data_IF_563913572916
#
_entry.id   IF_563913572916
#
_cell.length_a   1.000
_cell.length_b   1.000
_cell.length_c   1.000
_cell.angle_alpha   90.00
_cell.angle_beta   90.00
_cell.angle_gamma   90.00
#
_symmetry.space_group_name_H-M   'P 1'
#
loop_
_entity.id
_entity.type
_entity.pdbx_description
1 polymer ?
#
# COMPACT_ATOMS: atom_id res chain seq x y z
N UNK A 1 -15.70 -2.66 25.57
CA UNK A 1 -14.78 -3.09 24.43
C UNK A 1 -13.79 -2.31 24.00
N UNK A 2 -12.71 -2.16 24.56
CA UNK A 2 -11.29 -1.08 24.46
C UNK A 2 -10.92 -0.89 23.22
N UNK A 3 -10.89 0.55 22.92
CA UNK A 3 -10.23 1.04 21.67
C UNK A 3 -8.78 0.74 21.21
N UNK A 4 -8.59 0.82 20.22
CA UNK A 4 -7.40 0.63 19.69
C UNK A 4 -7.10 1.76 18.45
N UNK A 5 -7.07 2.78 18.37
CA UNK A 5 -6.43 3.27 17.04
C UNK A 5 -5.02 2.51 16.76
N UNK A 6 -4.95 1.49 16.27
CA UNK A 6 -3.90 1.01 15.53
C UNK A 6 -2.35 2.06 15.66
N UNK A 7 -2.61 3.15 15.38
CA UNK A 7 -0.75 4.37 15.06
C UNK A 7 -1.14 5.06 16.52
N UNK A 8 -2.31 4.71 17.68
CA UNK A 8 -1.99 4.88 18.89
C UNK A 8 -0.65 4.87 19.91
N UNK A 9 0.04 6.18 19.82
CA UNK A 9 1.13 6.35 20.53
C UNK A 9 2.44 6.48 19.51
N UNK A 10 2.15 6.43 18.33
CA UNK A 10 2.82 7.11 17.29
C UNK A 10 2.48 8.63 16.84
N UNK A 11 3.55 9.22 16.32
CA UNK A 11 3.25 10.77 16.81
C UNK A 11 2.81 11.16 15.32
N UNK A 12 1.54 12.17 15.20
CA UNK A 12 1.08 12.46 13.96
C UNK A 12 2.20 13.09 12.85
N UNK A 13 3.06 13.78 13.40
CA UNK A 13 4.18 13.77 12.71
C UNK A 13 4.83 13.30 11.73
N UNK A 14 5.43 12.08 12.15
CA UNK A 14 5.93 10.47 11.63
C UNK A 14 4.78 10.04 10.95
N UNK A 15 3.34 9.80 11.20
CA UNK A 15 2.64 9.15 10.46
C UNK A 15 2.53 10.45 9.16
N UNK A 16 2.71 11.33 9.41
CA UNK A 16 2.24 12.64 8.06
C UNK A 16 3.61 12.48 7.27
N UNK A 17 5.23 12.40 7.89
CA UNK A 17 6.34 12.26 7.08
C UNK A 17 6.31 10.87 6.45
N UNK A 18 5.87 9.99 6.97
CA UNK A 18 5.75 8.14 6.61
C UNK A 18 4.64 8.77 4.89
N UNK A 19 3.46 8.94 5.37
CA UNK A 19 1.87 8.94 4.36
C UNK A 19 2.76 9.88 2.91
N UNK A 20 3.66 10.94 3.40
CA UNK A 20 4.11 11.74 1.82
C UNK A 20 5.30 10.94 1.41
N UNK A 21 5.96 10.55 1.82
CA UNK A 21 7.26 9.55 1.33
C UNK A 21 6.72 8.31 0.77
N UNK A 22 5.50 7.33 1.24
CA UNK A 22 4.78 6.35 0.91
C UNK A 22 3.91 6.68 -0.45
N UNK A 23 3.23 7.55 -0.26
CA UNK A 23 2.40 8.04 -1.45
C UNK A 23 2.58 8.22 -2.79
N UNK A 24 4.16 9.25 -2.55
CA UNK A 24 5.23 9.51 -3.31
C UNK A 24 5.66 8.60 -4.27
N UNK A 25 6.29 7.43 -3.05
CA UNK A 25 6.79 5.90 -3.86
C UNK A 25 5.88 5.38 -4.54
N UNK A 26 4.56 5.23 -4.07
CA UNK A 26 3.46 4.50 -4.90
C UNK A 26 2.94 5.09 -6.32
N UNK A 27 3.20 6.50 -6.16
CA UNK A 27 2.82 7.39 -7.31
C UNK A 27 3.88 7.22 -8.32
N UNK A 28 4.76 7.53 -7.71
CA UNK A 28 6.09 7.66 -8.84
C UNK A 28 6.70 5.33 -9.61
N UNK A 29 6.03 4.75 -8.74
CA UNK A 29 6.05 3.23 -8.91
C UNK A 29 5.01 2.92 -10.14
N UNK A 30 3.71 3.69 -9.81
CA UNK A 30 2.67 3.80 -10.60
C UNK A 30 3.10 4.25 -11.93
N UNK A 31 3.32 5.58 -11.76
CA UNK A 31 3.88 5.87 -13.41
C UNK A 31 4.54 4.99 -14.41
N UNK A 32 5.66 4.35 -13.63
CA UNK A 32 6.93 3.72 -13.88
C UNK A 32 6.29 2.39 -15.08
N UNK A 33 5.44 1.99 -14.26
CA UNK A 33 4.48 1.00 -14.36
C UNK A 33 3.84 1.17 -15.93
N UNK A 34 3.21 2.18 -15.64
CA UNK A 34 2.52 2.83 -17.11
C UNK A 34 3.39 3.18 -18.04
N UNK A 35 4.50 3.34 -18.06
CA UNK A 35 5.37 3.39 -18.99
C UNK A 35 6.23 2.06 -19.54
N UNK A 36 6.73 1.74 -18.18
CA UNK A 36 6.94 -0.18 -18.39
C UNK A 36 5.85 -0.35 -19.74
N UNK A 37 4.71 -0.33 -19.71
CA UNK A 37 3.51 -0.80 -20.51
C UNK A 37 3.70 -0.51 -21.77
N UNK A 38 4.01 0.66 -21.97
CA UNK A 38 4.07 1.70 -23.11
C UNK A 38 5.49 1.27 -24.14
N UNK A 39 6.30 0.93 -23.44
CA UNK A 39 7.78 0.86 -23.83
C UNK A 39 8.52 2.09 -23.90
N UNK A 40 8.46 2.88 -23.09
CA UNK A 40 8.89 4.24 -23.26
C UNK A 40 10.48 4.26 -23.13
N UNK A 41 11.23 4.84 -24.04
CA UNK A 41 12.48 4.36 -24.51
C UNK A 41 13.77 4.69 -23.17
N UNK A 42 13.25 5.83 -22.36
CA UNK A 42 14.04 6.19 -20.87
C UNK A 42 14.18 5.67 -19.78
N UNK A 43 13.08 4.59 -19.96
CA UNK A 43 12.91 3.75 -18.97
C UNK A 43 13.91 2.93 -17.63
N UNK A 44 15.03 2.79 -18.66
CA UNK A 44 15.70 1.96 -18.02
C UNK A 44 16.72 2.83 -16.41
N UNK A 45 16.99 4.14 -17.27
CA UNK A 45 17.49 5.21 -16.22
C UNK A 45 16.67 5.12 -15.15
N UNK A 46 15.59 5.68 -15.48
CA UNK A 46 14.63 5.80 -14.39
C UNK A 46 14.51 5.12 -13.24
N UNK A 47 14.31 3.86 -13.91
CA UNK A 47 14.30 2.21 -13.12
C UNK A 47 15.12 2.45 -12.05
N UNK A 48 16.62 2.01 -12.49
CA UNK A 48 17.93 2.28 -11.82
C UNK A 48 17.72 3.62 -10.69
N UNK A 49 17.32 4.76 -10.86
CA UNK A 49 17.37 6.03 -9.96
C UNK A 49 16.22 5.61 -8.88
N UNK A 50 14.97 4.83 -9.62
CA UNK A 50 14.23 4.65 -8.27
C UNK A 50 14.07 3.64 -7.17
N UNK A 51 15.24 2.36 -8.09
CA UNK A 51 15.37 1.68 -7.52
C UNK A 51 16.79 1.57 -5.82
N UNK A 52 18.06 3.02 -6.19
CA UNK A 52 18.07 3.68 -4.90
C UNK A 52 17.18 3.98 -4.27
N UNK A 53 16.34 4.93 -4.54
CA UNK A 53 15.22 5.46 -3.54
C UNK A 53 14.39 4.66 -3.04
N UNK A 54 13.90 3.75 -3.55
CA UNK A 54 13.56 2.47 -2.72
C UNK A 54 14.20 1.61 -1.78
N UNK A 55 15.74 1.68 -2.15
CA UNK A 55 16.82 0.86 -1.11
C UNK A 55 17.30 2.04 0.20
N UNK A 56 17.02 3.11 -0.13
CA UNK A 56 16.69 4.39 0.97
C UNK A 56 15.58 4.17 1.72
N UNK A 57 14.45 4.29 1.34
CA UNK A 57 13.17 4.00 2.06
C UNK A 57 12.81 2.84 2.88
N UNK A 58 13.39 1.51 2.22
CA UNK A 58 13.93 0.46 2.67
C UNK A 58 14.75 -0.01 4.52
N UNK A 59 16.00 1.15 3.78
CA UNK A 59 16.73 1.66 5.24
C UNK A 59 16.37 2.35 6.43
N UNK A 60 15.43 3.18 5.74
CA UNK A 60 14.73 4.13 6.70
C UNK A 60 13.82 3.70 7.30
N UNK A 61 13.39 2.57 7.13
CA UNK A 61 11.69 2.03 8.06
C UNK A 61 11.62 0.21 7.56
N UNK A 62 12.55 0.17 8.71
CA UNK A 62 12.98 -1.78 8.66
C UNK A 62 11.97 -2.42 9.11
N UNK A 63 10.63 -1.61 8.62
CA UNK A 63 9.58 -3.16 9.44
C UNK A 63 8.49 -3.16 8.25
N UNK A 64 8.98 -2.57 6.98
CA UNK A 64 8.66 -2.23 5.85
C UNK A 64 9.42 -2.49 4.50
N UNK A 65 9.27 -3.29 3.90
CA UNK A 65 10.22 -3.59 2.79
C UNK A 65 9.21 -2.99 1.05
N UNK A 66 9.99 -2.43 0.27
CA UNK A 66 9.14 -2.20 -1.24
C UNK A 66 10.08 -2.97 -1.81
N UNK A 67 9.67 -3.08 -2.99
CA UNK A 67 10.27 -4.04 -4.14
C UNK A 67 9.53 -3.97 -5.10
N UNK A 68 10.88 -3.11 -6.57
CA UNK A 68 10.04 -3.40 -7.71
C UNK A 68 10.29 -4.52 -8.69
N UNK A 69 9.42 -5.15 -9.41
CA UNK A 69 9.53 -6.57 -9.72
C UNK A 69 9.09 -6.33 -11.17
N UNK A 70 9.91 -6.85 -12.10
CA UNK A 70 10.13 -6.34 -13.31
C UNK A 70 9.88 -8.13 -13.55
N UNK A 71 8.27 -7.94 -14.61
CA UNK A 71 7.81 -8.77 -15.62
C UNK A 71 8.01 -8.79 -16.74
N UNK A 72 8.16 -10.21 -17.79
CA UNK A 72 7.73 -9.39 -19.30
C UNK A 72 6.83 -8.23 -19.85
N UNK A 73 5.59 -8.23 -19.01
CA UNK A 73 4.73 -7.44 -19.32
C UNK A 73 4.33 -6.32 -18.56
N UNK A 74 4.69 -6.28 -17.07
CA UNK A 74 4.58 -5.75 -15.93
C UNK A 74 5.49 -5.35 -15.20
N UNK A 75 5.33 -4.21 -14.37
CA UNK A 75 6.27 -3.53 -13.15
C UNK A 75 5.31 -3.37 -12.32
N UNK A 76 5.93 -4.21 -11.15
CA UNK A 76 5.07 -3.99 -9.95
C UNK A 76 5.66 -3.64 -8.71
N UNK A 77 5.13 -2.85 -8.22
CA UNK A 77 5.43 -2.28 -6.53
C UNK A 77 5.09 -3.54 -5.77
N UNK A 78 5.85 -4.53 -4.90
CA UNK A 78 5.07 -4.87 -4.02
C UNK A 78 5.68 -4.46 -2.48
N UNK A 79 4.51 -4.30 -1.58
CA UNK A 79 4.94 -4.09 -0.43
C UNK A 79 4.71 -5.45 0.75
N UNK A 80 6.23 -5.35 1.50
CA UNK A 80 6.06 -6.63 2.36
C UNK A 80 6.47 -5.92 3.46
N UNK A 81 5.59 -6.38 4.45
CA UNK A 81 4.89 -6.27 6.21
C UNK A 81 6.37 -7.18 6.61
N UNK A 82 7.47 -6.92 7.76
CA UNK A 82 8.37 -7.32 8.42
C UNK A 82 7.34 -8.29 9.09
N UNK A 83 6.57 -9.29 9.06
CA UNK A 83 6.27 -10.27 9.84
C UNK A 83 6.26 -11.48 9.30
N UNK A 84 6.13 -12.64 10.69
CA UNK A 84 6.69 -13.85 10.36
C UNK A 84 5.20 -14.55 9.33
N UNK A 85 3.92 -14.38 9.54
CA UNK A 85 2.95 -14.88 9.66
C UNK A 85 1.55 -13.94 9.53
N UNK A 86 0.95 -14.60 8.74
CA UNK A 86 -0.77 -14.10 8.25
C UNK A 86 -1.25 -13.57 9.64
N UNK A 87 -1.20 -14.36 10.85
CA UNK A 87 -2.09 -14.67 12.21
C UNK A 87 -0.77 -13.61 13.07
N UNK A 88 0.16 -13.23 12.74
CA UNK A 88 1.04 -11.79 13.29
C UNK A 88 0.51 -10.83 12.75
N UNK A 89 0.50 -10.30 11.58
CA UNK A 89 -0.11 -9.30 11.14
C UNK A 89 -1.65 -9.11 11.08
N UNK A 90 -2.69 -10.45 11.65
CA UNK A 90 -4.16 -10.29 11.79
C UNK A 90 -3.82 -9.65 13.36
N UNK A 91 -3.45 -10.30 14.09
CA UNK A 91 -3.13 -9.62 16.23
C UNK A 91 -2.52 -8.36 16.35
N UNK A 92 -1.18 -8.31 15.58
CA UNK A 92 -0.81 -6.88 15.80
C UNK A 92 -0.85 -5.43 14.86
N UNK A 93 -1.74 -6.02 13.75
CA UNK A 93 -2.57 -4.78 13.15
C UNK A 93 -4.19 -4.80 12.82
N UNK A 94 -4.11 -5.99 12.08
CA UNK A 94 -5.56 -5.85 11.23
C UNK A 94 -6.43 -5.79 11.91
N UNK A 95 -7.01 -6.41 13.13
CA UNK A 95 -7.81 -6.38 14.26
C UNK A 95 -8.19 -5.40 15.18
N UNK A 96 -7.14 -4.51 14.89
CA UNK A 96 -6.63 -3.33 15.84
C UNK A 96 -7.51 -1.90 14.84
N UNK A 97 -7.74 -2.55 13.57
CA UNK A 97 -8.62 -1.35 12.82
C UNK A 97 -10.14 -1.25 12.60
N UNK A 98 -10.80 -0.16 13.52
CA UNK A 98 -11.83 -0.18 13.58
C UNK A 98 -12.81 -0.57 11.64
N UNK A 99 -14.41 -1.36 12.13
CA UNK A 99 -14.51 -1.31 10.92
C UNK A 99 -14.61 -2.60 10.20
N UNK A 100 -13.61 -3.69 11.19
CA UNK A 100 -13.47 -5.16 10.35
C UNK A 100 -15.03 -5.98 10.31
N UNK A 101 -15.52 -6.06 9.47
CA UNK A 101 -16.65 -6.65 9.07
C UNK A 101 -16.30 -8.49 8.72
N UNK A 102 -15.26 -9.04 8.32
CA UNK A 102 -15.06 -10.63 8.00
C UNK A 102 -13.77 -10.62 7.48
N UNK A 103 -13.04 -12.14 7.81
CA UNK A 103 -12.44 -12.57 7.58
C UNK A 103 -11.99 -13.79 6.55
N UNK A 104 -11.40 -14.20 6.25
CA UNK A 104 -11.43 -15.65 5.67
C UNK A 104 -10.19 -15.94 4.96
N UNK A 105 -9.20 -17.34 4.98
CA UNK A 105 -8.28 -17.59 4.57
C UNK A 105 -8.50 -17.84 3.28
N UNK A 106 -9.43 -18.06 2.50
CA UNK A 106 -9.14 -18.47 0.77
C UNK A 106 -10.33 -17.66 -0.19
N UNK A 107 -10.92 -16.86 0.64
CA UNK A 107 -11.83 -15.58 0.09
C UNK A 107 -12.42 -14.78 1.19
N UNK A 108 -12.83 -13.25 0.58
CA UNK A 108 -13.54 -12.46 1.00
C UNK A 108 -14.73 -13.13 2.13
N UNK A 109 -15.29 -12.62 2.69
CA UNK A 109 -16.77 -12.19 3.81
C UNK A 109 -16.77 -14.16 3.57
N UNK A 110 -15.82 -15.14 4.10
CA UNK A 110 -16.03 -16.13 4.13
C UNK A 110 -16.62 -16.43 5.67
N UNK A 111 -16.05 -16.05 7.08
CA UNK A 111 -16.95 -15.65 7.98
C UNK A 111 -17.00 -14.37 8.99
N UNK A 112 -18.09 -13.78 9.28
CA UNK A 112 -18.11 -12.64 10.00
C UNK A 112 -17.94 -12.35 11.50
N UNK A 113 -17.18 -11.49 11.88
CA UNK A 113 -16.88 -10.76 13.17
C UNK A 113 -17.74 -11.23 14.00
N UNK A 114 -18.94 -10.94 13.63
CA UNK A 114 -20.39 -11.64 14.66
C UNK A 114 -20.43 -12.59 14.73
N UNK A 115 -20.19 -13.79 13.88
CA UNK A 115 -19.57 -15.70 14.46
C UNK A 115 -18.37 -15.47 14.88
N UNK A 116 -17.62 -15.45 15.69
CA UNK A 116 -16.77 -15.17 16.75
C UNK A 116 -15.59 -16.67 16.36
N UNK A 117 -16.08 -17.80 16.05
CA UNK A 117 -15.52 -19.21 16.41
C UNK A 117 -15.47 -19.21 14.84
N UNK A 118 -16.63 -19.09 13.81
CA UNK A 118 -16.04 -19.20 12.56
C UNK A 118 -15.19 -18.63 12.10
N UNK A 119 -15.43 -17.14 12.45
CA UNK A 119 -13.92 -16.36 12.49
C UNK A 119 -12.74 -16.41 12.72
N UNK A 120 -12.76 -17.22 13.94
CA UNK A 120 -11.45 -17.59 14.22
C UNK A 120 -10.51 -18.97 14.12
N UNK A 121 -11.19 -19.65 13.78
CA UNK A 121 -10.87 -20.69 13.02
C UNK A 121 -10.65 -20.63 11.29
N UNK A 122 -11.23 -19.22 10.57
CA UNK A 122 -10.59 -18.73 9.81
C UNK A 122 -9.52 -18.49 9.79
N UNK A 123 -9.05 -17.73 10.28
CA UNK A 123 -7.74 -16.82 11.18
C UNK A 123 -6.44 -18.03 11.33
N UNK A 124 -7.46 -18.71 11.70
CA UNK A 124 -6.09 -20.36 12.35
C UNK A 124 -6.01 -20.55 11.37
N UNK A 125 -6.94 -20.87 10.45
CA UNK A 125 -6.55 -21.79 9.49
C UNK A 125 -5.77 -21.53 7.94
N UNK A 126 -5.68 -19.80 8.00
CA UNK A 126 -4.87 -19.09 7.10
C UNK A 126 -3.54 -19.69 7.31
N UNK A 127 -3.11 -20.15 5.90
CA UNK A 127 -1.54 -20.99 6.02
C UNK A 127 -1.08 -19.80 4.76
N UNK A 128 -1.30 -19.37 3.69
CA UNK A 128 -0.52 -18.66 2.58
C UNK A 128 -1.51 -17.44 2.24
N UNK A 129 -3.04 -17.50 2.59
CA UNK A 129 -3.51 -16.20 2.31
C UNK A 129 -4.19 -16.00 3.19
N UNK A 130 -4.90 -14.58 3.47
CA UNK A 130 -5.44 -14.06 4.40
C UNK A 130 -6.27 -13.01 3.85
N UNK A 131 -7.60 -13.01 3.58
CA UNK A 131 -8.42 -11.74 3.52
C UNK A 131 -9.58 -11.31 4.56
N UNK A 132 -9.62 -10.04 4.24
CA UNK A 132 -10.08 -9.20 5.41
C UNK A 132 -11.12 -8.05 4.65
N UNK A 133 -12.26 -7.80 5.02
CA UNK A 133 -13.62 -7.54 4.90
C UNK A 133 -13.66 -6.30 5.88
N UNK A 134 -13.84 -4.46 5.51
CA UNK A 134 -14.15 -3.64 6.35
C UNK A 134 -15.16 -3.13 5.88
N UNK A 135 -15.56 -2.15 7.01
CA UNK A 135 -16.69 -1.14 6.45
C UNK A 135 -16.68 0.11 7.11
N UNK A 136 -16.66 1.24 6.21
CA UNK A 136 -16.02 2.49 6.77
C UNK A 136 -17.34 3.10 6.66
N UNK A 137 -18.24 3.87 7.12
CA UNK A 137 -19.35 4.20 6.87
C UNK A 137 -19.62 5.75 5.76
N UNK A 138 -18.06 6.37 5.47
CA UNK A 138 -17.98 6.82 4.63
C UNK A 138 -17.77 6.68 3.05
N UNK A 139 -16.51 5.47 3.34
CA UNK A 139 -16.06 4.95 2.17
C UNK A 139 -16.47 3.43 1.71
N UNK A 140 -18.07 2.88 2.22
CA UNK A 140 -18.15 1.83 1.66
C UNK A 140 -17.34 0.55 2.28
N UNK A 141 -17.62 -0.61 1.56
CA UNK A 141 -16.74 -1.58 1.81
C UNK A 141 -15.09 -1.45 1.32
N UNK A 142 -14.40 -2.05 2.14
CA UNK A 142 -13.14 -2.24 1.59
C UNK A 142 -12.48 -3.80 2.32
N UNK A 143 -11.47 -3.99 1.10
CA UNK A 143 -11.08 -5.91 0.90
C UNK A 143 -9.30 -5.28 0.99
N UNK A 144 -8.87 -6.31 1.74
CA UNK A 144 -7.77 -6.16 2.31
C UNK A 144 -7.02 -7.83 2.22
N UNK A 145 -6.46 -8.15 1.23
CA UNK A 145 -5.94 -9.35 0.50
C UNK A 145 -4.07 -9.43 1.28
N UNK A 146 -3.83 -10.52 2.00
CA UNK A 146 -2.56 -10.43 2.46
C UNK A 146 -2.38 -12.08 1.85
N UNK A 147 -0.53 -12.04 1.03
CA UNK A 147 -0.25 -13.88 1.02
C UNK A 147 1.14 -13.64 1.80
N UNK A 148 1.78 -14.97 2.18
CA UNK A 148 2.99 -15.29 2.69
C UNK A 148 4.02 -14.82 1.09
N UNK A 149 5.06 -14.23 1.02
CA UNK A 149 6.13 -14.51 0.24
C UNK A 149 7.26 -15.38 0.83
N UNK A 150 6.98 -16.48 -0.18
CA UNK A 150 8.03 -17.64 0.59
C UNK A 150 9.69 -17.52 0.20
N UNK A 151 10.29 -16.42 -0.82
CA UNK A 151 11.53 -15.43 -1.09
C UNK A 151 12.27 -15.05 -0.03
N UNK A 152 11.45 -13.93 0.44
CA UNK A 152 11.27 -13.03 1.23
C UNK A 152 11.37 -13.39 2.96
N UNK A 153 10.38 -14.39 2.97
CA UNK A 153 10.12 -14.65 4.16
C UNK A 153 9.27 -13.36 4.69
N UNK A 154 8.85 -12.88 3.99
CA UNK A 154 7.61 -11.79 4.68
C UNK A 154 6.13 -11.89 4.32
N UNK A 155 5.20 -11.08 4.95
CA UNK A 155 3.88 -11.13 4.42
C UNK A 155 3.77 -9.57 3.44
N UNK A 156 3.90 -10.13 2.30
CA UNK A 156 3.01 -9.42 1.08
C UNK A 156 1.65 -9.00 1.01
N UNK A 157 1.48 -7.07 1.55
CA UNK A 157 0.11 -6.74 1.45
C UNK A 157 -0.10 -6.35 -0.06
N UNK A 158 -1.42 -7.11 -0.75
CA UNK A 158 -1.90 -6.70 -1.81
C UNK A 158 -2.82 -5.26 -1.95
N UNK A 159 -2.18 -4.57 -2.80
CA UNK A 159 -2.79 -3.16 -2.76
C UNK A 159 -2.99 -2.78 -4.07
N UNK A 160 -4.62 -2.24 -4.60
CA UNK A 160 -5.16 -1.37 -5.50
C UNK A 160 -4.59 -0.15 -5.74
N UNK A 161 -4.41 0.80 -6.57
CA UNK A 161 -3.84 1.93 -7.04
C UNK A 161 -5.49 2.63 -6.94
N UNK A 162 -6.33 2.34 -7.22
CA UNK A 162 -7.66 2.95 -7.61
C UNK A 162 -8.29 2.91 -5.71
N UNK A 163 -7.65 2.15 -4.75
CA UNK A 163 -8.56 2.53 -3.00
C UNK A 163 -7.55 3.09 -2.14
N UNK A 164 -6.26 3.03 -2.51
CA UNK A 164 -5.23 3.01 -1.65
C UNK A 164 -4.53 4.24 -1.20
N UNK A 165 -5.26 5.72 -1.26
CA UNK A 165 -4.80 6.83 -1.38
C UNK A 165 -5.23 7.70 0.02
N UNK A 166 -5.65 6.98 0.63
CA UNK A 166 -6.50 7.33 2.43
C UNK A 166 -5.65 7.34 3.33
N UNK A 167 -5.50 8.18 4.07
CA UNK A 167 -5.17 8.09 5.65
C UNK A 167 -5.69 7.12 6.64
N UNK A 168 -6.94 6.82 6.27
CA UNK A 168 -8.37 5.68 6.88
C UNK A 168 -7.82 4.75 6.43
N UNK A 169 -7.20 4.24 5.45
CA UNK A 169 -7.62 2.87 4.40
C UNK A 169 -6.85 1.87 5.08
N UNK A 170 -7.53 0.68 5.43
CA UNK A 170 -6.76 -0.40 6.27
C UNK A 170 -5.17 -0.84 5.76
N UNK A 171 -4.78 -1.00 4.63
CA UNK A 171 -3.87 -1.07 3.87
C UNK A 171 -2.33 0.22 4.46
N UNK A 172 -2.71 1.45 4.08
CA UNK A 172 -2.13 2.20 4.29
C UNK A 172 -1.75 1.90 5.79
N UNK A 173 -3.11 1.97 7.11
CA UNK A 173 -2.86 1.52 8.86
C UNK A 173 -1.64 0.47 8.96
N UNK A 174 -2.04 -0.41 8.24
CA UNK A 174 -1.03 -1.16 8.17
C UNK A 174 0.48 -1.11 7.74
N UNK A 175 0.51 -0.73 6.70
CA UNK A 175 1.89 0.02 6.50
C UNK A 175 2.56 0.94 7.54
N UNK A 176 1.93 1.81 7.67
CA UNK A 176 2.51 3.06 8.61
C UNK A 176 2.88 2.48 10.08
N UNK A 177 1.66 1.16 10.51
CA UNK A 177 2.11 0.16 11.65
C UNK A 177 3.57 -0.13 11.66
N UNK A 178 4.00 -1.06 10.42
CA UNK A 178 5.17 -1.61 10.44
C UNK A 178 5.96 -0.80 9.97
N UNK A 179 6.51 -0.06 9.37
CA UNK A 179 7.36 1.25 9.16
C UNK A 179 7.59 1.67 10.34
N UNK A 180 6.54 2.73 11.56
CA UNK A 180 6.96 3.62 12.41
C UNK A 180 7.01 2.26 13.72
N UNK A 181 6.73 1.58 13.83
CA UNK A 181 6.86 0.99 15.36
C UNK A 181 8.26 0.31 15.39
N UNK A 182 9.10 0.49 15.08
CA UNK A 182 10.93 0.38 14.71
C UNK A 182 11.48 1.55 15.05
N UNK A 183 12.82 1.58 14.92
CA UNK A 183 13.80 2.93 14.23
C UNK A 183 13.66 3.17 13.49
N UNK A 184 13.48 4.51 13.40
CA UNK A 184 13.16 5.43 11.93
C UNK A 184 14.38 6.46 11.78
N UNK A 185 15.07 5.82 10.26
CA UNK A 185 16.54 6.95 10.47
C UNK A 185 15.96 7.90 9.31
N UNK A 186 15.96 9.11 10.65
CA UNK A 186 15.63 10.24 10.19
C UNK A 186 16.43 10.92 9.45
N UNK A 187 17.52 10.72 9.52
CA UNK A 187 18.78 11.41 8.34
C UNK A 187 18.25 10.75 7.02
N UNK A 188 17.90 9.86 6.29
CA UNK A 188 17.72 9.55 5.57
C UNK A 188 15.96 10.76 5.10
N UNK A 189 16.52 11.38 3.78
CA UNK A 189 15.31 12.15 3.23
C UNK A 189 15.34 12.01 1.63
N UNK A 190 13.92 11.12 1.35
CA UNK A 190 13.99 10.63 0.32
C UNK A 190 12.67 11.30 -0.61
N UNK A 191 11.76 12.02 0.48
CA UNK A 191 10.88 13.19 -0.51
C UNK A 191 11.62 13.80 -1.65
N UNK A 192 12.48 14.58 -1.27
CA UNK A 192 12.73 15.70 -1.95
C UNK A 192 13.70 14.68 -3.10
N UNK A 193 13.61 13.76 -3.33
CA UNK A 193 14.56 12.50 -4.74
C UNK A 193 13.25 12.71 -5.38
N UNK A 194 12.28 12.01 -5.23
CA UNK A 194 11.28 11.65 -5.65
C UNK A 194 10.22 12.70 -5.98
N UNK A 195 10.31 13.67 -5.71
CA UNK A 195 10.16 14.93 -6.35
C UNK A 195 9.95 15.20 -7.49
N UNK A 196 11.77 14.81 -8.32
CA UNK A 196 12.44 14.93 -9.17
C UNK A 196 11.91 14.11 -10.00
N UNK A 197 11.23 13.32 -10.26
CA UNK A 197 10.84 12.20 -11.15
C UNK A 197 10.02 12.97 -12.06
N UNK A 198 9.51 13.65 -12.12
CA UNK A 198 8.90 14.58 -12.89
C UNK A 198 7.42 14.18 -13.74
N UNK A 199 6.68 13.41 -12.97
CA UNK A 199 5.64 12.74 -13.46
C UNK A 199 4.67 13.85 -13.02
N UNK A 200 4.09 15.01 -13.94
CA UNK A 200 3.59 15.73 -13.78
C UNK A 200 2.20 15.26 -13.88
N UNK A 201 2.00 14.68 -15.10
CA UNK A 201 1.17 14.15 -15.69
C UNK A 201 0.22 12.61 -14.97
N UNK A 202 -1.15 13.41 -13.74
CA UNK A 202 -1.79 12.55 -13.34
C UNK A 202 -2.63 11.81 -14.02
N UNK A 203 -2.39 11.93 -15.54
CA UNK A 203 -4.16 11.64 -16.21
C UNK A 203 -3.34 10.85 -17.90
N UNK A 204 -4.22 10.29 -18.13
CA UNK A 204 -3.71 9.55 -19.45
C UNK A 204 -3.74 10.91 -20.46
N UNK A 205 -3.54 10.44 -21.69
CA UNK A 205 -3.98 11.94 -22.56
C UNK A 205 -5.51 11.36 -22.50
N UNK A 206 -6.10 10.77 -22.48
CA UNK A 206 -7.49 10.57 -22.38
C UNK A 206 -7.57 11.32 -21.69
N UNK A 207 -7.96 10.67 -20.44
CA UNK A 207 -8.24 11.76 -19.01
C UNK A 207 -7.63 13.43 -19.02
N UNK A 208 -6.80 13.90 -19.66
CA UNK A 208 -5.96 15.04 -19.74
C UNK A 208 -6.99 15.67 -20.76
N UNK A 209 -7.58 15.45 -21.61
CA UNK A 209 -8.57 15.97 -22.29
C UNK A 209 -9.48 16.06 -21.83
N UNK A 210 -10.01 14.94 -21.27
CA UNK A 210 -11.55 15.14 -20.49
C UNK A 210 -11.74 16.29 -19.32
N UNK A 211 -10.20 16.54 -18.30
CA UNK A 211 -10.11 17.29 -18.09
C UNK A 211 -9.73 19.06 -18.51
N UNK A 212 -8.89 18.76 -19.58
CA UNK A 212 -9.36 20.13 -20.45
C UNK A 212 -10.80 20.20 -21.14
N UNK A 213 -11.10 19.62 -21.72
CA UNK A 213 -12.72 19.38 -22.19
C UNK A 213 -13.20 20.04 -21.07
N UNK A 214 -13.46 19.88 -19.85
CA UNK A 214 -14.34 20.21 -18.54
C UNK A 214 -13.87 21.68 -18.07
N UNK A 215 -12.62 22.28 -18.54
CA UNK A 215 -12.28 23.50 -17.59
C UNK A 215 -11.90 24.37 -18.66
N UNK A 216 -11.98 23.88 -19.57
CA UNK A 216 -11.58 24.92 -20.69
C UNK A 216 -11.74 24.55 -22.71
N UNK A 217 -13.67 24.91 -22.39
CA UNK A 217 -14.44 24.14 -23.66
C UNK A 217 -13.91 24.63 -24.95
N UNK A 218 -13.20 25.77 -25.05
CA UNK A 218 -12.95 26.65 -26.35
C UNK A 218 -11.40 25.67 -26.95
N UNK A 219 -11.66 24.97 -27.78
CA UNK A 219 -10.46 24.77 -28.26
C UNK A 219 -11.28 23.16 -29.62
N UNK A 220 -12.32 23.75 -29.72
CA UNK A 220 -13.19 23.41 -30.76
C UNK A 220 -14.05 23.66 -31.73
N UNK A 221 -13.42 24.71 -32.34
CA UNK A 221 -13.62 25.37 -33.78
C UNK A 221 -12.97 24.65 -34.79
#
# INVERSE_FOLDING_TARGET
MASGELLSGISQSDIGMFQKEFEQLLRVGSEMARYYAIAHHDLDGYIARFEKIVKKFNQKYAGIKLKLVKKLEVLEMRILLNEESLQGVYKNAASRIIGMQSAGAKKFNAASVTNGEKFSKEIESAKDALHFTYFFPEIGAYTLFLTKDPHEKMIELHWDKKESHYELSPDFRICAYYALSGEVDRSIKIYGELAVFGFINLLSETESRHWFEKFNPRMLE
#
